data_IF_632218872891
#
_entry.id   IF_632218872891
#
_cell.length_a   1.000
_cell.length_b   1.000
_cell.length_c   1.000
_cell.angle_alpha   90.00
_cell.angle_beta   90.00
_cell.angle_gamma   90.00
#
_symmetry.space_group_name_H-M   'P 1'
#
loop_
_entity.id
_entity.type
_entity.pdbx_description
1 polymer ?
#
# COMPACT_ATOMS: atom_id res chain seq x y z
N UNK A 1 -10.22 13.12 12.07
CA UNK A 1 -8.97 12.33 12.16
C UNK A 1 -8.61 12.46 13.48
N UNK A 2 -9.04 10.58 14.01
CA UNK A 2 -8.62 10.41 15.25
C UNK A 2 -6.95 10.53 15.55
N UNK A 3 -6.60 12.03 16.34
CA UNK A 3 -4.69 11.93 16.76
C UNK A 3 -4.93 11.07 17.09
N UNK A 4 -3.85 10.20 16.68
CA UNK A 4 -2.35 9.01 17.50
C UNK A 4 -2.01 9.73 18.83
N UNK A 5 -2.57 9.01 19.95
CA UNK A 5 -2.73 9.39 21.46
C UNK A 5 -1.33 9.28 22.00
N UNK A 6 -0.31 8.91 21.07
CA UNK A 6 1.32 8.69 21.43
C UNK A 6 2.16 9.37 21.02
N UNK A 7 3.34 10.21 21.34
CA UNK A 7 4.10 10.76 20.98
C UNK A 7 4.86 10.31 19.80
N UNK A 8 5.84 10.96 19.26
CA UNK A 8 6.21 10.51 18.03
C UNK A 8 7.55 10.03 18.05
N UNK A 9 8.15 10.25 19.43
CA UNK A 9 9.24 9.46 19.98
C UNK A 9 8.60 7.43 20.28
N UNK A 10 7.47 7.11 20.63
CA UNK A 10 7.00 6.12 20.97
C UNK A 10 7.37 5.07 19.39
N UNK A 11 7.92 3.61 20.28
CA UNK A 11 8.34 3.00 19.26
C UNK A 11 7.74 2.34 18.47
N UNK A 12 6.21 2.52 18.66
CA UNK A 12 5.19 1.94 17.35
C UNK A 12 4.66 2.74 16.76
N UNK A 13 5.39 4.54 16.46
CA UNK A 13 4.37 5.36 16.33
C UNK A 13 4.14 5.15 14.92
N UNK A 14 5.23 4.89 14.24
CA UNK A 14 5.05 4.71 12.66
C UNK A 14 3.93 3.64 12.13
N UNK A 15 3.96 2.73 13.09
CA UNK A 15 3.19 1.34 12.75
C UNK A 15 1.60 1.92 13.27
N UNK A 16 1.43 2.55 14.23
CA UNK A 16 0.33 3.35 14.31
C UNK A 16 -0.37 4.16 13.40
N UNK A 17 1.08 4.65 12.87
CA UNK A 17 0.20 5.70 11.60
C UNK A 17 -0.09 4.98 10.43
N UNK A 18 0.61 4.16 10.20
CA UNK A 18 0.36 3.12 9.07
C UNK A 18 -1.36 2.23 9.27
N UNK A 19 -1.60 2.06 10.48
CA UNK A 19 -2.92 1.43 10.76
C UNK A 19 -3.73 2.21 10.85
N UNK A 20 -3.58 3.52 11.14
CA UNK A 20 -5.05 4.53 11.09
C UNK A 20 -4.92 4.72 9.85
N UNK A 21 -4.54 4.98 8.64
CA UNK A 21 -4.35 5.05 7.48
C UNK A 21 -5.40 4.04 7.14
N UNK A 22 -5.13 3.21 6.97
CA UNK A 22 -5.79 1.96 6.70
C UNK A 22 -7.01 1.49 7.28
N UNK A 23 -7.02 1.91 8.07
CA UNK A 23 -8.48 2.27 9.22
C UNK A 23 -9.55 3.27 8.65
N UNK A 24 -8.79 4.46 7.95
CA UNK A 24 -9.44 5.23 7.44
C UNK A 24 -9.89 5.30 5.93
N UNK A 25 -8.97 4.32 5.61
CA UNK A 25 -9.51 3.37 4.16
C UNK A 25 -10.72 2.51 4.40
N UNK A 26 -11.24 2.06 5.55
CA UNK A 26 -11.84 1.09 5.94
C UNK A 26 -13.11 2.12 5.67
N UNK A 27 -13.29 3.12 6.48
CA UNK A 27 -14.46 4.06 5.73
C UNK A 27 -14.80 4.91 4.63
N UNK A 28 -13.94 5.10 4.06
CA UNK A 28 -13.63 5.12 2.44
C UNK A 28 -14.31 4.06 1.74
N UNK A 29 -14.19 2.71 1.92
CA UNK A 29 -14.88 1.62 0.94
C UNK A 29 -13.50 1.42 0.58
N UNK A 30 -12.46 1.56 0.86
CA UNK A 30 -10.82 1.16 0.11
C UNK A 30 -10.40 -0.19 0.34
N UNK A 31 -9.75 -0.14 2.01
CA UNK A 31 -9.78 -1.03 2.27
C UNK A 31 -11.13 -2.05 3.11
N UNK A 32 -10.68 -3.43 3.73
CA UNK A 32 -11.04 -3.98 4.59
C UNK A 32 -11.12 -4.17 5.74
N UNK A 33 -11.71 -4.70 6.84
CA UNK A 33 -11.27 -4.81 8.54
C UNK A 33 -10.58 -6.56 8.36
N UNK A 34 -10.44 -7.22 7.34
CA UNK A 34 -9.33 -8.31 6.84
C UNK A 34 -8.20 -7.30 6.28
N UNK A 35 -7.88 -6.64 5.89
CA UNK A 35 -6.69 -5.67 5.79
C UNK A 35 -6.06 -5.20 6.71
N UNK A 36 -6.76 -4.76 7.66
CA UNK A 36 -6.03 -4.73 9.41
C UNK A 36 -5.73 -5.72 9.90
N UNK A 37 -5.80 -6.82 9.84
CA UNK A 37 -5.86 -8.54 9.98
C UNK A 37 -4.26 -8.25 9.32
N UNK A 38 -4.21 -7.99 7.99
CA UNK A 38 -3.20 -8.15 7.56
C UNK A 38 -2.43 -7.60 7.59
N UNK A 39 -2.29 -6.38 8.17
CA UNK A 39 -1.21 -5.20 8.01
C UNK A 39 -0.72 -5.67 9.43
N UNK A 40 -1.63 -6.01 10.77
CA UNK A 40 -0.81 -6.48 11.90
C UNK A 40 -0.04 -7.35 11.84
N UNK A 41 -0.34 -8.85 10.80
CA UNK A 41 1.36 -9.64 10.71
C UNK A 41 2.36 -8.90 9.68
N UNK A 42 2.00 -8.26 9.02
CA UNK A 42 3.32 -7.34 8.59
C UNK A 42 4.22 -6.31 9.59
N UNK A 43 3.44 -5.46 10.67
CA UNK A 43 3.86 -5.28 11.68
C UNK A 43 4.80 -6.55 12.73
N UNK A 44 4.36 -7.28 12.77
CA UNK A 44 4.98 -8.52 13.31
C UNK A 44 6.35 -8.99 13.03
N UNK A 45 6.57 -8.94 11.80
CA UNK A 45 8.14 -8.80 10.68
C UNK A 45 8.65 -8.19 10.95
N UNK A 46 8.21 -6.47 11.43
CA UNK A 46 9.08 -5.66 11.48
C UNK A 46 9.52 -5.31 12.91
N UNK A 47 9.00 -6.14 13.96
CA UNK A 47 9.62 -6.58 15.13
C UNK A 47 10.86 -7.59 15.01
N UNK A 48 10.85 -8.04 13.92
CA UNK A 48 11.45 -9.30 13.47
C UNK A 48 13.20 -8.71 12.77
N UNK A 49 12.93 -8.14 11.68
CA UNK A 49 13.60 -7.29 10.82
C UNK A 49 14.21 -6.37 10.83
N UNK A 50 13.32 -5.54 12.28
CA UNK A 50 13.36 -3.86 12.01
C UNK A 50 12.72 -3.35 11.01
N UNK A 51 12.07 -1.96 11.50
CA UNK A 51 11.52 -1.11 10.06
C UNK A 51 12.24 -0.68 9.22
N UNK A 52 13.02 -1.27 8.21
CA UNK A 52 13.89 -1.18 7.26
C UNK A 52 13.78 -1.80 6.55
N UNK A 53 14.16 -1.46 4.95
CA UNK A 53 14.26 -2.38 4.00
C UNK A 53 16.06 -3.31 4.13
N UNK A 54 15.66 -4.23 4.33
CA UNK A 54 17.26 -5.16 4.23
C UNK A 54 17.33 -5.25 2.76
N UNK A 55 18.98 -5.63 3.12
CA UNK A 55 19.79 -5.95 1.71
C UNK A 55 19.12 -6.61 0.53
N UNK A 56 18.46 -7.82 1.36
CA UNK A 56 18.37 -8.92 0.07
C UNK A 56 16.41 -7.84 -0.47
N UNK A 57 15.96 -7.35 0.33
CA UNK A 57 14.80 -6.78 -0.16
C UNK A 57 15.01 -5.45 -0.82
N UNK A 58 16.10 -4.41 -0.76
CA UNK A 58 16.56 -3.73 -1.88
C UNK A 58 16.61 -4.03 -3.44
N UNK A 59 18.05 -5.15 -3.10
CA UNK A 59 18.16 -5.79 -3.93
C UNK A 59 16.80 -6.43 -4.78
N UNK A 60 16.18 -6.76 -4.50
CA UNK A 60 14.52 -7.53 -5.38
C UNK A 60 13.66 -6.42 -5.91
N UNK A 61 13.84 -4.81 -5.14
CA UNK A 61 13.25 -3.87 -5.00
C UNK A 61 14.01 -3.63 -6.76
N UNK A 62 15.36 -3.54 -6.89
CA UNK A 62 16.34 -3.23 -7.76
C UNK A 62 15.72 -4.06 -9.46
N UNK A 63 15.97 -5.59 -8.86
CA UNK A 63 15.61 -6.17 -9.85
C UNK A 63 13.70 -6.02 -10.49
N UNK A 64 12.69 -5.71 -9.66
CA UNK A 64 11.66 -5.82 -10.08
C UNK A 64 11.64 -4.00 -10.68
N UNK A 65 12.06 -3.11 -10.03
CA UNK A 65 12.22 -2.48 -11.19
C UNK A 65 12.78 -1.86 -12.52
N UNK A 66 13.76 -2.72 -13.05
CA UNK A 66 14.51 -3.26 -14.34
C UNK A 66 13.37 -4.36 -14.94
N UNK A 67 12.45 -5.25 -13.82
CA UNK A 67 11.82 -6.01 -14.63
C UNK A 67 10.74 -5.41 -15.39
N UNK A 68 9.89 -4.18 -14.91
CA UNK A 68 9.08 -3.66 -14.91
C UNK A 68 9.53 -2.47 -16.64
N UNK A 69 10.46 -1.98 -16.05
CA UNK A 69 11.23 -1.22 -17.72
C UNK A 69 11.02 -1.77 -18.55
N UNK A 70 12.06 -2.82 -18.51
CA UNK A 70 11.90 -4.17 -19.36
C UNK A 70 10.73 -4.81 -20.29
N UNK A 71 9.43 -4.84 -19.44
CA UNK A 71 8.30 -5.33 -19.83
C UNK A 71 7.75 -4.81 -21.29
N UNK A 72 6.86 -5.48 -21.79
CA UNK A 72 6.05 -4.79 -23.00
C UNK A 72 5.06 -4.61 -22.69
N UNK A 73 4.28 -4.76 -21.41
CA UNK A 73 3.09 -4.84 -21.11
C UNK A 73 3.32 -5.03 -19.17
N UNK A 74 3.47 -3.78 -18.71
CA UNK A 74 3.80 -3.83 -17.61
C UNK A 74 2.26 -3.64 -16.66
N UNK A 75 2.02 -4.55 -15.55
CA UNK A 75 1.28 -4.00 -15.13
C UNK A 75 1.28 -4.20 -13.28
N UNK A 76 0.70 -2.92 -12.47
CA UNK A 76 0.63 -2.59 -11.21
C UNK A 76 -0.54 -3.08 -10.70
N UNK A 77 -0.33 -4.18 -10.16
CA UNK A 77 -1.79 -4.75 -9.31
C UNK A 77 -1.54 -3.74 -7.56
N UNK A 78 -3.08 -3.56 -7.55
CA UNK A 78 -3.33 -2.82 -6.04
C UNK A 78 -4.69 -3.34 -5.70
N UNK A 79 -4.08 -3.77 -4.47
CA UNK A 79 -5.28 -3.96 -3.09
C UNK A 79 -5.49 -2.41 -2.52
N UNK A 80 -6.41 -3.07 -1.78
CA UNK A 80 -7.28 -2.04 -0.72
C UNK A 80 -6.16 -1.70 0.31
N UNK A 81 -5.33 -2.24 0.33
CA UNK A 81 -4.15 -1.22 1.73
C UNK A 81 -2.92 -1.12 1.29
N UNK A 82 -2.51 -1.20 -0.40
CA UNK A 82 -1.59 -0.33 -1.21
C UNK A 82 -2.57 0.64 -1.28
N UNK A 83 -3.65 0.62 -1.56
CA UNK A 83 -4.49 1.97 -2.14
C UNK A 83 -3.95 3.20 -1.34
N UNK A 84 -4.42 3.03 -0.14
CA UNK A 84 -4.72 3.33 1.35
C UNK A 84 -3.16 3.63 1.58
N UNK A 85 -2.57 3.31 1.43
CA UNK A 85 -1.25 3.48 2.12
C UNK A 85 -0.08 4.33 1.07
N UNK A 86 -0.41 4.15 0.10
CA UNK A 86 0.80 4.59 -1.07
C UNK A 86 -0.17 5.09 -2.31
N UNK A 87 -1.00 5.52 -2.57
CA UNK A 87 -1.56 5.73 -4.15
C UNK A 87 -0.76 6.74 -4.63
N UNK A 88 -0.13 7.52 -4.29
CA UNK A 88 0.34 8.57 -4.77
C UNK A 88 1.75 7.92 -5.76
N UNK A 89 2.86 7.32 -5.11
CA UNK A 89 3.36 6.43 -5.41
C UNK A 89 3.42 5.33 -6.11
N UNK A 90 2.29 4.34 -6.00
CA UNK A 90 1.76 3.45 -7.17
C UNK A 90 1.61 4.42 -8.13
N UNK A 91 0.69 5.44 -8.43
CA UNK A 91 0.68 6.65 -9.37
C UNK A 91 1.84 6.63 -10.26
N UNK A 92 2.72 6.87 -9.49
CA UNK A 92 4.21 7.81 -10.25
C UNK A 92 5.16 6.39 -10.48
N UNK A 93 5.09 5.07 -10.40
CA UNK A 93 5.27 3.89 -10.64
C UNK A 93 4.93 3.52 -11.53
N UNK A 94 3.67 3.33 -12.04
CA UNK A 94 3.14 3.13 -13.49
C UNK A 94 3.24 3.95 -13.89
N UNK A 95 3.18 5.92 -14.17
CA UNK A 95 3.73 6.57 -14.73
C UNK A 95 5.17 6.18 -15.40
N UNK A 96 6.26 5.98 -14.62
CA UNK A 96 7.61 5.52 -14.66
C UNK A 96 7.54 4.61 -15.50
N UNK A 97 7.06 3.86 -15.87
CA UNK A 97 7.38 2.30 -16.56
C UNK A 97 6.39 2.15 -17.58
N UNK A 98 5.54 3.03 -17.72
CA UNK A 98 4.30 2.86 -18.53
C UNK A 98 3.47 1.51 -18.39
N UNK A 99 3.20 1.47 -17.23
CA UNK A 99 2.09 0.33 -16.92
C UNK A 99 0.73 0.92 -16.40
N UNK A 100 -0.12 -0.23 -17.14
CA UNK A 100 -1.70 -0.23 -16.31
C UNK A 100 -1.68 -0.15 -14.74
N UNK A 101 -2.49 0.19 -14.17
CA UNK A 101 -2.79 -0.07 -12.89
C UNK A 101 -4.11 -1.07 -13.14
N UNK A 102 -4.09 -2.28 -12.25
CA UNK A 102 -5.05 -2.83 -11.90
C UNK A 102 -5.53 -3.21 -10.40
N UNK A 103 -6.75 -3.18 -10.48
CA UNK A 103 -7.31 -3.24 -8.92
C UNK A 103 -7.64 -4.17 -8.65
N UNK A 104 -6.87 -5.22 -8.18
CA UNK A 104 -7.30 -6.55 -7.39
C UNK A 104 -7.37 -6.87 -5.99
N UNK A 105 -9.04 -7.80 -5.59
CA UNK A 105 -9.45 -7.73 -4.53
C UNK A 105 -9.61 -9.01 -3.88
N UNK A 106 -9.29 -9.43 -2.71
CA UNK A 106 -9.55 -10.64 -2.59
C UNK A 106 -11.50 -10.32 -2.05
N UNK A 107 -11.56 -9.04 -0.98
CA UNK A 107 -13.41 -9.35 -1.07
C UNK A 107 -13.62 -8.51 -1.79
N UNK A 108 -13.43 -8.92 -3.28
CA UNK A 108 -14.32 -8.06 -4.57
C UNK A 108 -15.68 -7.20 -4.26
N UNK A 109 -16.05 -6.75 -3.89
CA UNK A 109 -17.49 -5.81 -4.59
C UNK A 109 -17.05 -4.39 -5.55
N UNK A 110 -17.77 -4.37 -6.41
CA UNK A 110 -17.95 -3.33 -7.32
C UNK A 110 -17.63 -2.09 -6.91
N UNK A 111 -18.46 -1.49 -5.60
CA UNK A 111 -18.26 -0.82 -4.70
C UNK A 111 -16.85 -0.64 -4.37
N UNK A 112 -16.40 -1.66 -4.01
CA UNK A 112 -14.51 -1.13 -3.44
C UNK A 112 -14.13 -1.13 -4.77
N UNK A 113 -14.12 -1.68 -5.73
CA UNK A 113 -13.41 -1.41 -7.18
C UNK A 113 -13.27 -0.27 -7.36
N UNK A 114 -14.88 0.42 -7.37
CA UNK A 114 -14.83 1.84 -7.96
C UNK A 114 -14.47 2.65 -6.72
N UNK A 115 -14.25 3.14 -5.66
CA UNK A 115 -13.69 3.80 -4.83
C UNK A 115 -12.22 3.55 -4.88
N UNK A 116 -11.44 2.30 -5.03
CA UNK A 116 -10.29 2.36 -5.11
C UNK A 116 -9.75 3.12 -6.69
N UNK A 117 -10.40 2.94 -7.76
CA UNK A 117 -9.95 3.44 -8.78
C UNK A 117 -10.22 4.75 -9.16
N UNK A 118 -11.26 5.21 -8.27
CA UNK A 118 -11.54 7.14 -8.13
C UNK A 118 -10.57 7.20 -7.25
N UNK A 119 -10.53 6.77 -5.92
CA UNK A 119 -8.79 7.27 -5.73
C UNK A 119 -7.70 7.52 -5.94
N UNK A 120 -7.47 6.72 -7.10
CA UNK A 120 -6.01 6.05 -7.89
C UNK A 120 -6.14 7.93 -8.63
N UNK A 121 -7.34 8.05 -9.18
CA UNK A 121 -7.21 8.93 -10.31
C UNK A 121 -7.56 10.08 -9.51
N UNK A 122 -7.48 10.56 -8.39
CA UNK A 122 -7.10 11.72 -7.52
C UNK A 122 -5.62 11.93 -7.77
N UNK A 123 -5.06 11.12 -7.68
CA UNK A 123 -3.53 10.99 -7.16
C UNK A 123 -2.75 11.38 -8.91
N UNK A 124 -3.34 10.70 -10.25
CA UNK A 124 -2.68 11.14 -11.10
C UNK A 124 -3.38 10.93 -12.31
#
# INVERSE_FOLDING_TARGET
>A
MSEIDVPESHPRYQSLLTRHRIDAGVDRGITSRQGLIAEGRGEAFDYLLGERTIPAADDAARVAAALLLLADHPVVSVNGNVAALVPEETVDLAAAVGADIEVNLFDRTDDRMRAIAAHLREHG
#
